data_IF_729207169097
#
_entry.id   IF_729207169097
#
_cell.length_a   1.000
_cell.length_b   1.000
_cell.length_c   1.000
_cell.angle_alpha   90.00
_cell.angle_beta   90.00
_cell.angle_gamma   90.00
#
_symmetry.space_group_name_H-M   'P 1'
#
loop_
_entity.id
_entity.type
_entity.pdbx_description
1 polymer ?
#
# COMPACT_ATOMS: atom_id res chain seq x y z
N UNK A 1 46.92 28.04 11.43
CA UNK A 1 46.64 28.10 9.67
C UNK A 1 45.95 26.59 8.92
N UNK A 2 45.04 27.14 8.12
CA UNK A 2 43.48 27.20 8.47
C UNK A 2 43.02 26.41 7.27
N UNK A 3 41.70 25.99 6.96
CA UNK A 3 40.53 26.00 5.70
C UNK A 3 39.78 24.39 5.86
N UNK A 4 38.98 24.25 5.96
CA UNK A 4 37.43 23.74 5.39
C UNK A 4 38.12 22.55 4.38
N UNK A 5 36.97 21.28 4.33
CA UNK A 5 35.36 21.66 4.00
C UNK A 5 35.33 20.42 3.86
N UNK A 6 33.68 20.30 5.16
CA UNK A 6 33.22 18.59 4.88
C UNK A 6 32.29 18.67 3.88
N UNK A 7 32.93 18.85 2.61
CA UNK A 7 32.09 17.96 1.82
C UNK A 7 32.38 16.61 1.62
N UNK A 8 31.09 15.71 2.23
CA UNK A 8 30.58 15.02 1.81
C UNK A 8 30.91 13.99 0.49
N UNK A 9 32.07 13.45 0.36
CA UNK A 9 32.31 12.97 -1.35
C UNK A 9 31.10 12.08 -1.59
N UNK A 10 31.10 11.87 -2.86
CA UNK A 10 29.96 10.93 -3.63
C UNK A 10 29.81 9.46 -3.06
N UNK A 11 31.34 9.24 -2.17
CA UNK A 11 31.21 7.98 -1.24
C UNK A 11 30.73 7.57 0.01
N UNK A 12 30.35 9.21 0.64
CA UNK A 12 29.61 9.54 1.92
C UNK A 12 28.36 9.30 1.91
N UNK A 13 27.71 9.73 0.39
CA UNK A 13 26.51 9.71 -0.07
C UNK A 13 25.84 8.25 -0.30
N UNK A 14 27.02 7.36 -0.48
CA UNK A 14 26.90 6.08 -1.07
C UNK A 14 26.98 5.24 0.03
N UNK A 15 27.95 5.94 1.26
CA UNK A 15 27.80 4.98 2.84
C UNK A 15 25.89 5.17 3.34
N UNK A 16 25.64 6.48 2.81
CA UNK A 16 24.21 6.92 3.44
C UNK A 16 22.96 5.61 2.80
N UNK A 17 23.07 5.13 1.75
CA UNK A 17 22.62 4.24 0.85
C UNK A 17 22.59 3.13 1.26
N UNK A 18 23.96 2.95 1.88
CA UNK A 18 24.47 1.64 2.55
C UNK A 18 23.95 1.48 3.87
N UNK A 19 23.87 2.46 4.43
CA UNK A 19 23.39 2.13 6.10
C UNK A 19 21.95 2.27 6.61
N UNK A 20 20.94 2.50 5.19
CA UNK A 20 19.45 2.29 5.46
C UNK A 20 19.08 0.95 4.15
N UNK A 21 19.90 0.06 4.01
CA UNK A 21 19.60 -1.34 3.95
C UNK A 21 20.07 -2.22 5.04
N UNK A 22 20.06 -1.75 6.13
CA UNK A 22 19.86 -1.90 7.60
C UNK A 22 18.19 -2.23 7.98
N UNK A 23 17.98 -3.24 7.49
CA UNK A 23 16.73 -3.83 8.18
C UNK A 23 16.17 -4.84 7.79
N UNK A 24 17.09 -5.48 7.47
CA UNK A 24 17.11 -7.51 7.38
C UNK A 24 17.38 -7.63 5.85
N UNK A 25 17.73 -8.87 5.46
CA UNK A 25 18.24 -9.01 4.15
C UNK A 25 17.05 -9.14 3.34
N UNK A 26 15.70 -9.39 4.14
CA UNK A 26 14.70 -10.08 3.72
C UNK A 26 13.90 -8.57 3.05
N UNK A 27 14.18 -7.32 3.38
CA UNK A 27 13.75 -6.42 2.45
C UNK A 27 14.62 -5.85 1.56
N UNK A 28 16.00 -6.42 1.50
CA UNK A 28 16.88 -5.86 -0.13
C UNK A 28 16.33 -6.60 -1.13
N UNK A 29 16.06 -7.69 -1.06
CA UNK A 29 15.55 -8.62 -2.05
C UNK A 29 14.32 -8.01 -2.75
N UNK A 30 13.47 -7.91 -2.10
CA UNK A 30 12.67 -7.39 -2.25
C UNK A 30 12.44 -5.58 -3.15
N UNK A 31 12.90 -4.89 -2.22
CA UNK A 31 13.73 -3.90 -2.66
C UNK A 31 14.41 -3.47 -4.28
N UNK A 32 15.54 -4.99 -4.57
CA UNK A 32 15.97 -4.92 -5.89
C UNK A 32 14.69 -4.93 -6.71
N UNK A 33 14.18 -6.24 -6.23
CA UNK A 33 13.25 -5.94 -7.48
C UNK A 33 12.18 -5.49 -7.85
N UNK A 34 11.96 -4.21 -7.08
CA UNK A 34 10.85 -3.00 -7.29
C UNK A 34 11.16 -2.57 -7.83
N UNK A 35 12.84 -1.94 -7.63
CA UNK A 35 13.24 -0.98 -8.64
C UNK A 35 13.46 -1.48 -9.93
N UNK A 36 13.47 -2.35 -10.15
CA UNK A 36 13.96 -3.17 -11.67
C UNK A 36 12.33 -3.21 -11.90
N UNK A 37 11.88 -3.70 -11.18
CA UNK A 37 10.33 -3.88 -12.18
C UNK A 37 9.65 -2.34 -12.42
N UNK A 38 9.96 -1.34 -11.75
CA UNK A 38 9.77 0.09 -12.02
C UNK A 38 10.36 0.61 -12.87
N UNK A 39 11.75 0.51 -13.32
CA UNK A 39 11.72 0.49 -14.58
C UNK A 39 11.43 -0.19 -16.19
N UNK A 40 11.61 -1.42 -15.48
CA UNK A 40 10.36 -1.52 -16.26
C UNK A 40 8.93 -1.35 -17.07
N UNK A 41 8.28 -1.18 -15.86
CA UNK A 41 7.11 -0.76 -15.97
C UNK A 41 6.80 0.96 -16.69
N UNK A 42 8.28 1.44 -16.24
CA UNK A 42 8.41 3.07 -17.17
C UNK A 42 8.79 2.98 -18.32
N UNK A 43 9.65 2.11 -19.16
CA UNK A 43 9.68 1.85 -20.26
C UNK A 43 8.35 0.87 -21.10
N UNK A 44 7.65 0.12 -20.31
CA UNK A 44 6.52 -0.01 -21.20
C UNK A 44 5.26 0.86 -20.91
N UNK A 45 5.48 2.10 -19.94
CA UNK A 45 4.15 3.11 -20.05
C UNK A 45 4.69 3.87 -20.87
N UNK A 46 5.97 4.06 -21.27
CA UNK A 46 6.19 5.04 -22.66
C UNK A 46 6.16 5.13 -24.20
N UNK A 47 6.30 3.35 -23.98
CA UNK A 47 5.94 2.90 -25.28
C UNK A 47 4.59 2.38 -25.18
N UNK A 48 3.80 2.53 -24.55
CA UNK A 48 2.58 1.95 -24.85
C UNK A 48 1.24 3.14 -24.01
N UNK A 49 0.94 3.85 -24.64
CA UNK A 49 -0.03 4.88 -24.61
C UNK A 49 -1.59 4.29 -24.90
N UNK A 50 -1.64 3.76 -24.33
CA UNK A 50 -3.19 3.04 -24.18
C UNK A 50 -3.60 3.78 -22.97
N UNK A 51 -5.43 4.16 -22.69
CA UNK A 51 -5.94 4.21 -21.75
C UNK A 51 -6.28 2.46 -21.08
N UNK A 52 -5.59 1.97 -20.45
CA UNK A 52 -6.43 1.02 -19.45
C UNK A 52 -5.52 0.04 -18.67
N UNK A 53 -4.06 0.98 -18.32
CA UNK A 53 -2.88 0.04 -17.08
C UNK A 53 -2.35 -1.06 -18.11
N UNK A 54 -2.58 -2.32 -16.97
CA UNK A 54 -2.35 -3.45 -16.57
C UNK A 54 -2.63 -4.55 -17.70
N UNK A 55 -4.07 -4.02 -18.11
CA UNK A 55 -4.85 -5.04 -18.97
C UNK A 55 -4.57 -4.44 -20.64
N UNK A 56 -3.93 -3.00 -20.34
CA UNK A 56 -3.65 -2.90 -21.66
C UNK A 56 -2.41 -3.26 -22.58
N UNK A 57 -1.76 -3.37 -21.42
CA UNK A 57 -0.36 -4.17 -21.84
C UNK A 57 -0.55 -5.58 -22.73
N UNK A 58 -1.46 -6.41 -21.84
CA UNK A 58 -1.37 -7.92 -21.57
C UNK A 58 -2.30 -8.07 -23.39
N UNK A 59 -3.32 -7.36 -23.30
CA UNK A 59 -3.81 -7.09 -24.66
C UNK A 59 -3.03 -6.48 -25.68
N UNK A 60 -2.43 -5.65 -25.83
CA UNK A 60 -1.27 -5.69 -26.84
C UNK A 60 -0.25 -6.48 -27.10
N UNK A 61 0.24 -8.08 -26.50
CA UNK A 61 0.74 -8.94 -26.70
C UNK A 61 -0.17 -10.24 -27.58
N UNK A 62 -1.64 -9.58 -27.96
CA UNK A 62 -2.47 -10.26 -28.03
C UNK A 62 -2.84 -11.57 -27.29
N UNK A 63 -2.40 -11.46 -25.88
CA UNK A 63 -3.04 -12.37 -24.87
C UNK A 63 -4.25 -12.65 -24.20
N UNK A 64 -5.43 -12.53 -25.04
CA UNK A 64 -6.60 -11.98 -24.52
C UNK A 64 -6.95 -12.63 -23.11
N UNK A 65 -7.07 -13.73 -23.53
CA UNK A 65 -7.26 -14.91 -22.25
C UNK A 65 -6.95 -14.53 -20.98
N UNK A 66 -5.51 -14.26 -20.90
CA UNK A 66 -4.54 -14.12 -19.68
C UNK A 66 -4.91 -12.62 -19.32
N UNK A 67 -5.39 -12.51 -19.85
CA UNK A 67 -5.94 -10.39 -20.01
C UNK A 67 -7.29 -10.37 -18.63
N UNK A 68 -8.02 -11.21 -19.50
CA UNK A 68 -9.08 -11.87 -18.66
C UNK A 68 -8.86 -12.07 -17.77
N UNK A 69 -8.12 -13.35 -17.26
CA UNK A 69 -8.24 -14.20 -16.03
C UNK A 69 -7.61 -12.75 -14.88
N UNK A 70 -6.40 -12.32 -15.13
CA UNK A 70 -5.50 -10.84 -14.39
C UNK A 70 -6.87 -10.19 -14.17
N UNK A 71 -7.94 -9.68 -15.12
CA UNK A 71 -8.75 -8.55 -14.48
C UNK A 71 -9.80 -9.15 -13.37
N UNK A 72 -9.89 -10.30 -13.76
CA UNK A 72 -10.95 -10.87 -12.83
C UNK A 72 -10.41 -11.38 -11.65
N UNK A 73 -8.88 -11.53 -11.23
CA UNK A 73 -8.61 -11.82 -10.11
C UNK A 73 -9.15 -10.85 -9.65
N UNK A 74 -7.87 -9.30 -9.76
CA UNK A 74 -8.02 -8.11 -9.26
C UNK A 74 -9.38 -7.96 -8.89
N UNK A 75 -10.30 -7.40 -9.81
CA UNK A 75 -11.40 -7.46 -9.40
C UNK A 75 -12.48 -7.82 -7.93
N UNK A 76 -12.14 -9.60 -8.06
CA UNK A 76 -12.89 -10.23 -7.61
C UNK A 76 -12.15 -10.87 -6.19
N UNK A 77 -10.49 -10.63 -6.11
CA UNK A 77 -10.08 -10.70 -5.08
C UNK A 77 -8.97 -9.72 -4.59
N UNK A 78 -8.41 -9.28 -5.40
CA UNK A 78 -7.27 -8.60 -4.82
C UNK A 78 -7.65 -7.16 -4.25
N UNK A 79 -8.66 -6.20 -4.70
CA UNK A 79 -9.11 -4.82 -4.41
C UNK A 79 -9.80 -5.23 -3.08
N UNK A 80 -10.87 -6.39 -3.00
CA UNK A 80 -11.33 -6.69 -1.90
C UNK A 80 -10.98 -6.87 -0.79
N UNK A 81 -9.56 -7.88 -1.24
CA UNK A 81 -8.75 -8.19 0.17
C UNK A 81 -8.09 -6.72 0.66
N UNK A 82 -7.38 -6.26 -0.02
CA UNK A 82 -6.56 -4.95 0.31
C UNK A 82 -7.55 -3.95 1.11
N UNK A 83 -9.30 -3.60 1.09
CA UNK A 83 -9.82 -2.79 1.56
C UNK A 83 -10.22 -4.13 2.85
N UNK A 84 -9.92 -5.22 3.00
CA UNK A 84 -10.31 -6.22 4.27
C UNK A 84 -9.21 -5.75 5.39
N UNK A 85 -7.83 -6.32 4.47
CA UNK A 85 -6.45 -5.89 5.40
C UNK A 85 -6.74 -5.01 6.26
N UNK A 86 -6.74 -3.59 5.39
CA UNK A 86 -6.72 -2.12 6.12
C UNK A 86 -8.02 -2.25 7.25
N UNK A 87 -9.31 -2.40 6.99
CA UNK A 87 -10.11 -2.30 7.92
C UNK A 87 -10.05 -3.07 9.03
N UNK A 88 -9.31 -4.39 8.62
CA UNK A 88 -9.05 -5.35 9.81
C UNK A 88 -7.52 -4.72 11.25
N UNK A 89 -6.68 -3.71 10.13
CA UNK A 89 -5.59 -3.60 10.42
C UNK A 89 -5.94 -1.89 11.64
N UNK A 90 -6.90 -1.17 10.88
CA UNK A 90 -7.46 -0.16 12.01
C UNK A 90 -8.39 -0.70 12.71
N UNK A 91 -9.00 -2.01 12.85
CA UNK A 91 -9.68 -2.59 14.13
C UNK A 91 -8.49 -2.94 15.04
N UNK A 92 -7.56 -3.69 14.69
CA UNK A 92 -6.42 -3.55 16.08
C UNK A 92 -5.80 -2.64 16.48
N UNK A 93 -4.92 -2.18 15.39
CA UNK A 93 -4.79 -0.50 16.13
C UNK A 93 -5.58 0.14 17.12
N UNK A 94 -6.68 -0.01 16.75
CA UNK A 94 -8.06 0.95 17.81
C UNK A 94 -8.06 0.30 19.07
N UNK A 95 -7.90 -0.58 18.79
CA UNK A 95 -8.15 -1.55 20.00
C UNK A 95 -6.57 -1.70 21.01
N UNK A 96 -5.57 -1.31 20.72
CA UNK A 96 -4.62 -1.26 20.96
C UNK A 96 -4.41 0.49 21.89
N UNK A 97 -4.87 1.47 20.87
CA UNK A 97 -4.64 2.66 20.94
C UNK A 97 -5.73 3.08 22.28
N UNK A 98 -7.44 2.38 22.54
CA UNK A 98 -8.11 2.68 23.86
C UNK A 98 -7.45 1.60 24.81
N UNK A 99 -6.34 0.84 24.83
CA UNK A 99 -6.13 -0.05 25.92
C UNK A 99 -6.80 -1.18 26.54
N UNK A 100 -8.44 -1.13 25.78
CA UNK A 100 -9.56 -2.18 26.08
C UNK A 100 -9.22 -3.14 26.42
N UNK A 101 -7.40 -3.92 26.36
CA UNK A 101 -7.45 -4.64 26.58
C UNK A 101 -7.39 -4.90 28.29
N UNK A 102 -6.99 -3.89 28.76
CA UNK A 102 -6.41 -4.07 30.51
C UNK A 102 -7.57 -3.08 31.22
N UNK A 103 -8.38 -2.40 30.75
CA UNK A 103 -9.81 -1.81 31.46
C UNK A 103 -10.92 -2.35 31.54
N UNK A 104 -11.29 -3.28 30.65
CA UNK A 104 -12.87 -3.40 30.48
C UNK A 104 -13.10 -4.81 29.59
N UNK A 105 -12.11 -5.91 29.45
CA UNK A 105 -12.61 -7.34 28.81
C UNK A 105 -11.75 -8.00 29.10
N UNK A 106 -11.80 -9.03 29.79
CA UNK A 106 -11.02 -9.86 30.82
C UNK A 106 -11.48 -11.35 30.03
N UNK A 107 -12.82 -10.99 29.03
CA UNK A 107 -13.31 -12.36 28.43
C UNK A 107 -13.18 -12.50 26.68
N UNK A 108 -12.09 -13.35 26.18
CA UNK A 108 -11.56 -13.64 25.08
C UNK A 108 -12.73 -13.52 23.80
N UNK A 109 -14.36 -13.95 24.57
CA UNK A 109 -15.17 -13.66 23.05
C UNK A 109 -15.53 -12.19 23.14
N UNK A 110 -15.54 -12.08 24.01
CA UNK A 110 -16.12 -10.20 23.99
C UNK A 110 -15.65 -9.55 22.96
N UNK A 111 -13.86 -9.70 23.18
CA UNK A 111 -13.11 -8.90 22.53
C UNK A 111 -12.63 -9.34 20.87
N UNK A 112 -13.02 -10.48 21.05
CA UNK A 112 -13.57 -10.95 18.97
C UNK A 112 -14.53 -10.49 18.81
N UNK A 113 -15.73 -10.33 19.48
CA UNK A 113 -17.20 -9.77 19.04
C UNK A 113 -16.97 -7.67 18.30
N UNK A 114 -16.41 -7.06 19.58
CA UNK A 114 -15.92 -5.94 19.17
C UNK A 114 -15.23 -5.68 18.30
N UNK A 115 -13.96 -6.49 18.40
CA UNK A 115 -12.96 -6.13 16.85
C UNK A 115 -13.79 -6.51 15.73
N UNK A 116 -14.74 -7.52 15.41
CA UNK A 116 -15.05 -7.99 14.74
C UNK A 116 -16.45 -6.30 14.22
N UNK A 117 -17.10 -6.23 15.29
CA UNK A 117 -18.02 -4.81 15.14
C UNK A 117 -17.51 -3.59 14.92
N UNK A 118 -16.26 -3.04 15.27
CA UNK A 118 -15.55 -2.21 14.57
C UNK A 118 -15.01 -2.38 13.23
N UNK A 119 -14.06 -3.92 12.62
CA UNK A 119 -14.20 -3.63 11.42
C UNK A 119 -15.19 -3.48 10.63
N UNK A 120 -16.51 -4.14 10.91
CA UNK A 120 -17.56 -4.12 10.17
C UNK A 120 -18.31 -2.76 9.82
N UNK A 121 -17.92 -1.75 10.86
CA UNK A 121 -18.24 -0.51 11.07
C UNK A 121 -17.78 0.64 10.01
N UNK A 122 -15.95 0.19 10.05
CA UNK A 122 -15.22 0.87 9.12
C UNK A 122 -15.25 0.42 7.85
N UNK A 123 -15.26 -0.61 7.21
CA UNK A 123 -15.69 -1.16 6.08
C UNK A 123 -16.69 -0.21 5.61
N UNK A 124 -18.52 -0.17 6.29
CA UNK A 124 -19.41 0.40 5.53
C UNK A 124 -19.04 1.44 5.60
N UNK A 125 -18.22 2.64 6.17
CA UNK A 125 -18.38 3.92 6.16
C UNK A 125 -17.15 3.84 5.40
N UNK A 126 -16.48 3.25 4.95
CA UNK A 126 -15.22 3.20 3.41
C UNK A 126 -15.84 3.05 2.58
N UNK A 127 -16.70 2.24 2.35
CA UNK A 127 -17.76 1.93 1.19
C UNK A 127 -18.45 3.07 0.86
N UNK A 128 -19.30 3.80 1.89
CA UNK A 128 -20.08 4.84 2.28
C UNK A 128 -19.34 6.32 0.95
N UNK A 129 -18.11 6.37 1.63
CA UNK A 129 -17.53 7.25 1.32
C UNK A 129 -16.81 7.53 -0.21
N UNK A 130 -16.48 6.00 -0.60
CA UNK A 130 -16.26 5.32 -1.95
C UNK A 130 -17.64 5.58 -3.15
N UNK A 131 -19.10 5.33 -2.51
CA UNK A 131 -19.85 5.84 -3.01
C UNK A 131 -20.53 6.54 -3.13
N UNK A 132 -20.48 7.63 -1.85
CA UNK A 132 -21.06 9.11 -2.18
C UNK A 132 -20.14 10.08 -2.82
N UNK A 133 -19.26 9.99 -3.11
CA UNK A 133 -18.54 10.41 -3.83
C UNK A 133 -16.79 10.19 -4.07
N UNK A 134 -16.40 10.03 -5.08
CA UNK A 134 -15.26 9.42 -5.35
C UNK A 134 -14.26 10.33 -6.28
N UNK A 135 -14.59 11.25 -6.51
CA UNK A 135 -13.99 12.01 -7.19
C UNK A 135 -14.10 13.36 -6.41
N UNK A 136 -14.69 13.60 -5.69
CA UNK A 136 -14.57 14.90 -5.01
C UNK A 136 -14.49 14.74 -3.26
N UNK A 137 -15.26 13.38 -2.48
CA UNK A 137 -14.50 13.49 -1.27
C UNK A 137 -13.18 12.50 -1.32
N UNK A 138 -13.44 11.52 -1.95
CA UNK A 138 -12.27 10.11 -2.05
C UNK A 138 -11.01 10.81 -2.35
N UNK A 139 -10.42 11.34 -3.46
CA UNK A 139 -9.55 11.66 -4.36
C UNK A 139 -9.32 13.03 -3.40
N UNK A 140 -9.79 13.58 -2.51
CA UNK A 140 -9.20 14.73 -1.55
C UNK A 140 -8.89 14.21 0.01
N UNK A 141 -9.41 13.12 0.12
CA UNK A 141 -9.04 12.15 1.46
C UNK A 141 -7.95 11.21 1.50
N UNK A 142 -7.68 10.93 -0.14
CA UNK A 142 -6.57 10.25 -0.42
C UNK A 142 -4.73 11.20 -0.30
N UNK A 143 -5.80 12.16 -0.76
CA UNK A 143 -3.98 13.42 -0.93
C UNK A 143 -4.35 13.96 0.65
N UNK A 144 -5.06 14.29 1.67
CA UNK A 144 -4.90 14.15 3.30
C UNK A 144 -4.26 12.96 3.46
N UNK A 145 -4.54 11.97 3.10
CA UNK A 145 -4.13 10.62 3.60
C UNK A 145 -2.33 10.46 3.61
N UNK A 146 -2.09 11.48 2.30
CA UNK A 146 -0.47 11.04 1.51
C UNK A 146 0.31 12.08 2.55
N UNK A 147 -0.09 12.91 3.08
CA UNK A 147 0.64 14.13 4.27
C UNK A 147 0.83 13.92 5.41
N UNK A 148 -0.06 12.31 5.79
CA UNK A 148 -0.06 12.09 7.34
C UNK A 148 1.07 10.63 7.37
#
# INVERSE_FOLDING_TARGET
MPHSDNKMGRWGAVSYIVGNIVGSGIFIVPGTVATLGAYCYCELGTSIRRSGGDFAYLTHVRWNAIAFMFMSIGCVLIYPLMLAIQAETTAEYTVQAFRLNENCLNNPILLFIFKKLIFSLFALFMMFINFYSLRRVGARFQNRWNYC
#
